data_IF_574022973320
#
_entry.id   IF_574022973320
#
_cell.length_a   1.000
_cell.length_b   1.000
_cell.length_c   1.000
_cell.angle_alpha   90.00
_cell.angle_beta   90.00
_cell.angle_gamma   90.00
#
_symmetry.space_group_name_H-M   'P 1'
#
loop_
_entity.id
_entity.type
_entity.pdbx_description
1 polymer ?
#
# COMPACT_ATOMS: atom_id res chain seq x y z
N UNK A 1 -43.66 16.22 -7.74
CA UNK A 1 -43.47 16.80 -6.99
C UNK A 1 -42.57 15.73 -4.99
N UNK A 2 -43.70 14.85 -4.83
CA UNK A 2 -42.50 13.77 -4.18
C UNK A 2 -41.69 12.93 -4.28
N UNK A 3 -41.29 12.69 -6.01
CA UNK A 3 -40.90 11.56 -6.75
C UNK A 3 -39.68 12.34 -6.97
N UNK A 4 -39.20 13.78 -7.08
CA UNK A 4 -38.15 14.21 -7.77
C UNK A 4 -37.60 14.26 -6.00
N UNK A 5 -38.34 14.40 -4.90
CA UNK A 5 -37.37 14.71 -4.04
C UNK A 5 -36.80 13.58 -3.11
N UNK A 6 -37.43 12.02 -3.59
CA UNK A 6 -37.00 10.82 -3.18
C UNK A 6 -36.09 9.96 -4.27
N UNK A 7 -35.72 10.93 -5.33
CA UNK A 7 -34.58 11.00 -5.83
C UNK A 7 -33.60 11.22 -5.68
N UNK A 8 -33.41 13.05 -5.29
CA UNK A 8 -32.44 13.38 -4.85
C UNK A 8 -32.07 12.82 -3.40
N UNK A 9 -33.02 12.45 -2.54
CA UNK A 9 -32.37 12.17 -1.37
C UNK A 9 -32.02 10.66 -1.57
N UNK A 10 -32.16 9.85 -2.88
CA UNK A 10 -31.40 8.52 -2.64
C UNK A 10 -29.81 8.64 -4.10
N UNK A 11 -30.13 10.01 -4.21
CA UNK A 11 -28.41 10.67 -4.80
C UNK A 11 -27.76 10.92 -4.04
N UNK A 12 -28.17 11.52 -2.77
CA UNK A 12 -27.28 12.05 -1.86
C UNK A 12 -26.67 10.74 -0.58
N UNK A 13 -27.73 9.61 -0.83
CA UNK A 13 -27.42 8.70 -0.15
C UNK A 13 -26.35 7.89 -0.81
N UNK A 14 -26.18 7.83 -2.00
CA UNK A 14 -25.28 6.95 -2.49
C UNK A 14 -24.15 7.88 -2.70
N UNK A 15 -24.09 9.81 -3.14
CA UNK A 15 -23.18 10.28 -3.18
C UNK A 15 -21.91 9.60 -1.67
N UNK A 16 -23.34 10.02 -0.34
CA UNK A 16 -22.17 9.64 0.81
C UNK A 16 -21.70 8.23 0.95
N UNK A 17 -22.50 7.46 0.79
CA UNK A 17 -21.56 5.56 0.67
C UNK A 17 -20.98 5.66 -0.77
N UNK A 18 -20.43 6.61 -1.72
CA UNK A 18 -19.38 6.25 -2.58
C UNK A 18 -18.26 7.30 -1.88
N UNK A 19 -18.61 8.18 -1.05
CA UNK A 19 -17.19 9.16 -0.19
C UNK A 19 -16.91 8.02 0.42
N UNK A 20 -17.68 7.36 1.24
CA UNK A 20 -17.21 6.46 2.56
C UNK A 20 -16.54 5.00 1.96
N UNK A 21 -17.24 4.59 0.32
CA UNK A 21 -16.60 3.36 -0.06
C UNK A 21 -14.96 4.31 -0.79
N UNK A 22 -15.60 5.53 -1.20
CA UNK A 22 -13.51 6.04 -1.66
C UNK A 22 -12.06 6.04 -0.58
N UNK A 23 -13.06 6.35 0.48
CA UNK A 23 -11.87 6.35 1.75
C UNK A 23 -11.48 4.95 2.19
N UNK A 24 -12.20 4.25 1.99
CA UNK A 24 -12.08 2.68 2.62
C UNK A 24 -10.98 2.11 1.40
N UNK A 25 -11.66 2.19 0.16
CA UNK A 25 -10.42 1.71 -0.89
C UNK A 25 -9.15 2.59 -0.66
N UNK A 26 -9.07 3.68 -0.59
CA UNK A 26 -7.49 4.49 -0.65
C UNK A 26 -6.80 3.51 0.97
N UNK A 27 -7.57 3.46 1.89
CA UNK A 27 -6.88 2.80 2.75
C UNK A 27 -6.38 1.34 2.28
N UNK A 28 -7.37 1.04 1.96
CA UNK A 28 -7.10 -0.21 1.55
C UNK A 28 -5.18 -0.87 0.44
N UNK A 29 -5.80 0.15 -0.89
CA UNK A 29 -4.99 0.26 -1.73
C UNK A 29 -2.99 0.98 -0.91
N UNK A 30 -3.31 2.39 0.06
CA UNK A 30 -2.39 1.96 0.84
C UNK A 30 -1.54 0.99 1.56
N UNK A 31 -2.60 0.45 1.95
CA UNK A 31 -1.77 -1.08 3.00
C UNK A 31 -1.42 -2.01 1.68
N UNK A 32 -1.87 -1.75 0.63
CA UNK A 32 -1.54 -3.12 -0.56
C UNK A 32 0.09 -2.10 -0.94
N UNK A 33 0.02 -1.01 -1.07
CA UNK A 33 1.40 -0.45 -1.55
C UNK A 33 2.73 -0.31 -0.15
N UNK A 34 2.10 -0.58 0.91
CA UNK A 34 3.05 -1.28 1.70
C UNK A 34 3.55 -2.55 1.98
N UNK A 35 2.33 -3.13 1.92
CA UNK A 35 2.87 -4.61 2.14
C UNK A 35 3.30 -5.43 0.57
N UNK A 36 2.80 -4.94 -0.51
CA UNK A 36 3.47 -5.64 -1.90
C UNK A 36 4.92 -6.02 -1.70
N UNK A 37 5.34 -4.62 -1.69
CA UNK A 37 7.25 -4.96 -1.77
C UNK A 37 7.52 -6.06 -0.44
N UNK A 38 6.93 -5.83 0.62
CA UNK A 38 7.56 -6.55 1.74
C UNK A 38 7.30 -8.01 1.63
N UNK A 39 5.99 -8.21 0.99
CA UNK A 39 5.63 -10.02 0.93
C UNK A 39 6.40 -10.34 -0.55
N UNK A 40 6.82 -9.57 -1.31
CA UNK A 40 7.39 -10.20 -2.40
C UNK A 40 9.28 -10.21 -1.69
N UNK A 41 9.69 -9.65 -1.02
CA UNK A 41 10.50 -9.67 -0.42
C UNK A 41 10.77 -10.69 0.90
N UNK A 42 10.10 -10.91 1.70
CA UNK A 42 9.68 -12.00 2.20
C UNK A 42 9.86 -13.64 1.64
N UNK A 43 9.04 -13.15 0.52
CA UNK A 43 8.81 -14.40 -0.49
C UNK A 43 10.15 -14.73 -1.16
N UNK A 44 10.70 -14.05 -1.87
CA UNK A 44 11.92 -14.14 -2.15
C UNK A 44 13.00 -15.02 -1.40
N UNK A 45 13.30 -14.18 0.05
CA UNK A 45 13.73 -14.73 1.02
C UNK A 45 13.47 -16.25 1.41
N UNK A 46 12.14 -16.68 1.50
CA UNK A 46 11.95 -17.97 2.07
C UNK A 46 12.23 -19.05 1.36
N UNK A 47 12.24 -18.80 0.09
CA UNK A 47 12.97 -19.98 -1.20
C UNK A 47 14.13 -19.05 -1.99
N UNK A 48 15.43 -18.50 -1.03
CA UNK A 48 16.70 -18.29 -1.76
C UNK A 48 17.67 -17.68 -1.25
N UNK A 49 17.17 -17.66 0.53
CA UNK A 49 18.44 -17.88 1.82
C UNK A 49 19.65 -18.94 1.17
N UNK A 50 19.34 -19.54 0.28
CA UNK A 50 20.84 -20.51 0.04
C UNK A 50 21.85 -19.51 -1.36
N UNK A 51 21.23 -18.52 -1.95
CA UNK A 51 21.81 -18.49 -3.17
C UNK A 51 22.05 -16.62 -3.13
N UNK A 52 21.83 -16.07 -2.53
CA UNK A 52 21.96 -14.18 -2.69
C UNK A 52 23.48 -14.22 -2.40
N UNK A 53 23.91 -13.68 -3.37
CA UNK A 53 25.56 -13.04 -2.69
C UNK A 53 25.54 -11.86 -1.56
N UNK A 54 26.23 -12.65 -0.36
CA UNK A 54 26.09 -12.22 1.02
C UNK A 54 25.91 -12.92 2.32
N UNK A 55 25.14 -14.07 1.98
CA UNK A 55 24.84 -15.34 2.46
C UNK A 55 25.73 -15.90 3.24
N UNK A 56 26.65 -15.81 2.90
CA UNK A 56 27.89 -16.22 3.92
C UNK A 56 28.43 -15.17 4.93
N UNK A 57 27.87 -14.22 5.03
CA UNK A 57 28.13 -13.22 5.76
C UNK A 57 27.14 -12.88 7.25
N UNK A 58 27.00 -12.65 8.25
CA UNK A 58 25.87 -12.42 8.85
C UNK A 58 25.14 -11.32 8.69
N UNK A 59 26.18 -10.30 8.73
CA UNK A 59 25.77 -9.12 8.44
C UNK A 59 24.70 -9.08 6.63
N UNK A 60 24.93 -9.65 5.66
CA UNK A 60 24.47 -9.69 4.69
C UNK A 60 22.77 -9.54 4.41
N UNK A 61 21.99 -10.19 5.48
CA UNK A 61 20.72 -10.16 5.84
C UNK A 61 20.13 -8.79 6.65
N UNK A 62 21.39 -8.36 7.35
CA UNK A 62 20.68 -6.57 8.07
C UNK A 62 21.07 -6.02 6.78
N UNK A 63 22.19 -6.27 6.20
CA UNK A 63 21.93 -5.15 4.97
C UNK A 63 21.01 -4.87 4.21
N UNK A 64 20.58 -5.86 3.69
CA UNK A 64 19.22 -6.31 2.77
C UNK A 64 17.90 -6.05 3.19
N UNK A 65 17.68 -5.81 4.76
CA UNK A 65 16.53 -5.28 5.66
C UNK A 65 17.13 -3.80 5.36
N UNK A 66 18.08 -3.05 5.88
CA UNK A 66 18.20 -1.84 5.66
C UNK A 66 18.11 -1.23 4.41
N UNK A 67 18.16 -1.86 3.64
CA UNK A 67 17.67 -1.85 1.61
C UNK A 67 16.51 -1.58 1.94
N UNK A 68 15.58 -2.44 2.45
CA UNK A 68 14.17 -2.72 2.40
C UNK A 68 13.23 -1.81 2.63
N UNK A 69 14.26 -1.72 4.18
CA UNK A 69 13.65 -0.09 4.70
C UNK A 69 13.71 0.96 4.26
N UNK A 70 14.63 1.52 3.51
CA UNK A 70 15.51 2.56 2.55
C UNK A 70 13.95 2.42 1.34
N UNK A 71 14.07 1.23 0.61
CA UNK A 71 12.80 1.04 -0.02
C UNK A 71 11.63 1.79 -0.05
N UNK A 72 11.03 1.05 1.18
CA UNK A 72 9.96 1.68 1.86
C UNK A 72 9.58 3.00 2.15
N UNK A 73 10.92 3.72 3.00
CA UNK A 73 10.52 5.05 3.15
C UNK A 73 10.65 5.79 1.81
N UNK A 74 11.64 5.55 1.01
CA UNK A 74 11.68 6.15 -0.43
C UNK A 74 10.45 6.31 -1.03
N UNK A 75 9.59 5.27 -1.31
CA UNK A 75 8.16 5.13 -1.52
C UNK A 75 7.46 6.00 -0.73
N UNK A 76 7.31 5.78 0.23
CA UNK A 76 6.69 6.58 1.13
C UNK A 76 6.66 8.28 0.97
N UNK A 77 7.87 8.38 0.78
CA UNK A 77 8.59 9.86 0.63
C UNK A 77 8.27 10.43 -0.93
N UNK A 78 8.59 9.35 -1.49
CA UNK A 78 7.77 9.81 -2.67
C UNK A 78 6.47 9.90 -3.12
N UNK A 79 5.24 9.61 -2.44
CA UNK A 79 3.70 9.06 -2.57
C UNK A 79 3.99 10.62 -1.22
N UNK A 80 4.02 11.11 -0.14
CA UNK A 80 3.98 12.34 0.08
C UNK A 80 4.44 13.78 -1.05
N UNK A 81 5.48 13.63 -1.19
CA UNK A 81 5.69 14.26 -2.35
C UNK A 81 5.03 14.60 -3.64
N UNK A 82 4.60 13.33 -3.89
CA UNK A 82 3.74 13.24 -5.35
C UNK A 82 2.72 14.36 -5.16
N UNK A 83 2.31 14.53 -4.10
CA UNK A 83 0.61 15.40 -3.69
C UNK A 83 -0.81 14.57 -3.80
N UNK A 84 -0.26 13.04 -4.19
CA UNK A 84 -1.53 12.14 -4.05
C UNK A 84 -1.97 11.53 -2.58
N UNK A 85 -0.95 12.41 -2.19
CA UNK A 85 -1.83 12.70 -0.48
C UNK A 85 -2.20 14.49 -0.30
#
# INVERSE_FOLDING_TARGET
GSIARTAILSDEITTVMADAMNRRTYTMSLLAMVFLPTTFLTGLFGVNLGGIPGGGNPFGFAAFCLMLVGLVLGVAWWLKRSRWL
#
